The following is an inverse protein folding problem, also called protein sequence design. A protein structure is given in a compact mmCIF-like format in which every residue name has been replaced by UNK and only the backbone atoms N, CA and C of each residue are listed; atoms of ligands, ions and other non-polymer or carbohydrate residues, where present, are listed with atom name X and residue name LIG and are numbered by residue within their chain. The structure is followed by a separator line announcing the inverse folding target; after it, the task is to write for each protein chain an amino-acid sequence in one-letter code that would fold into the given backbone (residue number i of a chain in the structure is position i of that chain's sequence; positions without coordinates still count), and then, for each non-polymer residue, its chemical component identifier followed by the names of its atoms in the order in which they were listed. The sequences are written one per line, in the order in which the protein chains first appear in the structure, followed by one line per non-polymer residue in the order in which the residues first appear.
data_IF_104572751290
#
_entry.id   IF_104572751290
#
_cell.length_a   1.000
_cell.length_b   1.000
_cell.length_c   1.000
_cell.angle_alpha   90.00
_cell.angle_beta   90.00
_cell.angle_gamma   90.00
#
_symmetry.space_group_name_H-M   'P 1'
#
loop_
_entity.id
_entity.type
_entity.pdbx_description
1 polymer ?
#
# COMPACT_ATOMS: atom_id res chain seq x y z
N UNK A 1 -29.51 -8.82 -5.16
CA UNK A 1 -28.68 -10.17 -6.12
C UNK A 1 -27.47 -9.65 -5.86
N UNK A 2 -26.47 -10.96 -5.51
CA UNK A 2 -25.78 -11.10 -5.02
C UNK A 2 -25.16 -11.88 -6.14
N UNK A 3 -23.86 -12.06 -6.35
CA UNK A 3 -22.68 -12.69 -7.82
C UNK A 3 -21.77 -13.12 -7.15
N UNK A 4 -21.51 -14.31 -7.18
CA UNK A 4 -20.05 -14.81 -7.06
C UNK A 4 -19.53 -15.08 -8.01
N UNK A 5 -18.02 -15.58 -7.98
CA UNK A 5 -17.80 -15.66 -9.34
C UNK A 5 -16.44 -16.60 -8.72
N UNK A 6 -15.73 -17.85 -9.56
CA UNK A 6 -14.75 -18.26 -8.90
C UNK A 6 -14.24 -19.21 -9.98
N UNK A 7 -12.90 -18.96 -9.90
CA UNK A 7 -12.05 -19.29 -11.05
C UNK A 7 -10.87 -20.36 -10.74
N UNK A 8 -11.04 -21.48 -11.10
CA UNK A 8 -10.46 -22.71 -10.60
C UNK A 8 -8.94 -22.61 -11.87
N UNK A 9 -7.81 -22.58 -10.96
CA UNK A 9 -6.61 -22.83 -12.16
C UNK A 9 -6.25 -24.56 -11.48
N UNK A 10 -5.92 -25.66 -12.54
CA UNK A 10 -4.90 -26.69 -12.24
C UNK A 10 -3.53 -26.67 -12.87
N UNK A 11 -2.60 -26.86 -12.74
CA UNK A 11 -1.29 -27.35 -13.64
C UNK A 11 -0.93 -28.61 -12.90
N UNK A 12 -0.81 -29.30 -13.78
CA UNK A 12 0.56 -30.89 -13.68
C UNK A 12 1.88 -30.64 -14.08
N UNK A 13 3.31 -30.62 -13.48
CA UNK A 13 4.14 -31.25 -14.04
C UNK A 13 4.84 -32.29 -13.37
N UNK A 14 5.44 -32.56 -14.31
CA UNK A 14 6.65 -33.54 -14.00
C UNK A 14 8.11 -33.94 -14.53
N UNK A 15 9.01 -34.02 -13.92
CA UNK A 15 10.08 -33.61 -14.04
C UNK A 15 10.89 -35.23 -13.96
N UNK A 16 11.75 -35.66 -15.06
CA UNK A 16 11.55 -36.95 -14.68
C UNK A 16 12.91 -36.92 -13.48
N UNK A 17 13.45 -38.36 -13.27
CA UNK A 17 14.87 -38.45 -12.38
C UNK A 17 15.84 -38.35 -13.37
N UNK A 18 16.54 -37.45 -13.99
CA UNK A 18 18.06 -37.67 -14.47
C UNK A 18 19.29 -37.84 -13.67
N UNK A 19 18.80 -38.06 -11.72
CA UNK A 19 20.13 -38.51 -11.43
C UNK A 19 20.26 -40.05 -11.93
N UNK A 20 18.80 -40.89 -12.51
CA UNK A 20 18.98 -42.29 -12.49
C UNK A 20 20.02 -42.61 -13.43
N UNK A 21 20.89 -43.93 -13.40
CA UNK A 21 21.84 -44.53 -14.16
C UNK A 21 21.00 -44.66 -15.70
N UNK A 22 19.69 -44.84 -15.92
CA UNK A 22 19.12 -45.05 -16.95
C UNK A 22 18.89 -43.99 -17.87
N UNK A 23 19.34 -42.61 -17.45
CA UNK A 23 19.42 -41.52 -18.43
C UNK A 23 20.81 -40.90 -19.03
N UNK A 24 21.78 -41.61 -18.41
CA UNK A 24 23.03 -41.51 -18.31
C UNK A 24 23.68 -39.92 -17.95
N UNK A 25 23.17 -39.65 -17.61
CA UNK A 25 23.50 -38.06 -17.29
C UNK A 25 24.42 -38.20 -16.20
N UNK A 26 24.66 -38.97 -15.14
CA UNK A 26 25.15 -39.04 -13.73
C UNK A 26 25.39 -40.18 -13.73
N UNK A 27 27.66 -40.64 -13.89
CA UNK A 27 28.01 -41.59 -13.61
C UNK A 27 28.36 -41.92 -11.38
N UNK A 28 27.70 -43.33 -11.27
CA UNK A 28 28.66 -43.18 -9.95
C UNK A 28 30.09 -43.58 -9.90
N UNK A 29 30.89 -42.53 -8.55
CA UNK A 29 32.07 -43.32 -8.73
C UNK A 29 32.03 -43.49 -7.42
N UNK A 30 32.91 -43.97 -6.54
CA UNK A 30 33.56 -44.58 -5.29
C UNK A 30 34.62 -43.30 -4.63
N UNK A 31 34.57 -42.93 -3.52
CA UNK A 31 35.00 -41.23 -2.97
C UNK A 31 36.09 -42.18 -1.90
N UNK A 32 35.28 -43.45 -1.14
CA UNK A 32 36.52 -43.57 0.19
C UNK A 32 36.47 -45.13 0.25
N UNK A 33 37.32 -45.66 0.61
CA UNK A 33 37.71 -46.99 1.03
C UNK A 33 36.59 -47.63 1.80
N UNK A 34 35.65 -46.84 2.59
CA UNK A 34 34.36 -47.57 3.25
C UNK A 34 33.39 -47.55 2.36
N UNK A 35 33.24 -47.33 0.97
CA UNK A 35 31.95 -47.69 -0.44
C UNK A 35 31.11 -46.60 0.01
N UNK A 36 31.78 -44.92 0.67
CA UNK A 36 30.94 -44.34 0.12
C UNK A 36 30.81 -43.77 -1.41
N UNK A 37 29.92 -43.79 -2.34
CA UNK A 37 29.51 -43.19 -3.42
C UNK A 37 28.87 -41.90 -3.85
N UNK A 38 29.71 -41.17 -4.40
CA UNK A 38 29.68 -40.17 -5.08
C UNK A 38 29.17 -40.17 -6.66
N UNK A 39 28.63 -39.12 -7.22
CA UNK A 39 28.02 -39.19 -8.71
C UNK A 39 28.62 -37.75 -9.30
N UNK A 40 29.31 -38.26 -10.65
CA UNK A 40 30.07 -36.72 -11.75
C UNK A 40 29.04 -37.18 -12.91
N UNK A 41 29.34 -36.25 -13.54
CA UNK A 41 28.80 -35.93 -15.09
C UNK A 41 29.63 -35.75 -16.22
N UNK A 42 29.70 -37.14 -16.74
CA UNK A 42 30.66 -36.90 -18.04
C UNK A 42 30.67 -35.78 -18.90
N UNK A 43 29.30 -35.11 -19.00
CA UNK A 43 29.21 -34.09 -19.36
C UNK A 43 29.15 -32.38 -19.49
N UNK A 44 30.03 -32.33 -17.65
CA UNK A 44 29.54 -31.17 -17.07
C UNK A 44 30.41 -30.43 -17.66
N UNK A 45 31.42 -30.81 -18.85
CA UNK A 45 32.46 -29.64 -19.69
C UNK A 45 32.17 -29.60 -20.85
N UNK A 46 30.72 -29.64 -20.85
CA UNK A 46 30.03 -29.38 -22.55
C UNK A 46 29.62 -27.74 -22.53
N UNK A 47 29.15 -27.65 -23.68
CA UNK A 47 28.74 -25.92 -23.93
C UNK A 47 27.55 -26.10 -23.04
N UNK A 48 26.69 -27.09 -23.16
CA UNK A 48 25.23 -27.41 -22.33
C UNK A 48 25.38 -27.75 -21.07
N UNK A 49 24.01 -27.59 -20.52
CA UNK A 49 24.47 -27.95 -18.88
C UNK A 49 23.58 -29.03 -18.87
N UNK A 50 24.31 -29.64 -17.48
CA UNK A 50 23.53 -30.79 -17.34
C UNK A 50 22.65 -31.03 -16.45
N UNK A 51 21.30 -31.56 -17.10
CA UNK A 51 20.05 -32.04 -15.78
C UNK A 51 20.40 -32.24 -14.37
N UNK A 52 19.94 -31.94 -13.26
CA UNK A 52 20.23 -31.58 -12.04
C UNK A 52 19.96 -32.97 -11.70
N UNK A 53 20.63 -33.44 -10.92
CA UNK A 53 20.51 -35.17 -10.16
C UNK A 53 19.20 -34.91 -9.32
N UNK A 54 19.02 -33.81 -8.51
CA UNK A 54 17.97 -33.43 -7.61
C UNK A 54 16.42 -33.30 -8.53
N UNK A 55 16.49 -33.26 -9.47
CA UNK A 55 15.45 -32.32 -10.35
C UNK A 55 13.77 -33.65 -10.76
N UNK A 56 13.86 -34.87 -9.51
CA UNK A 56 13.13 -35.10 -9.56
C UNK A 56 11.66 -34.74 -8.39
N UNK A 57 10.53 -34.46 -9.29
CA UNK A 57 9.56 -33.70 -9.24
C UNK A 57 8.26 -34.44 -9.84
N UNK A 58 7.00 -34.58 -8.74
CA UNK A 58 5.71 -34.51 -9.51
C UNK A 58 5.07 -33.56 -8.81
N UNK A 59 4.41 -32.19 -9.30
CA UNK A 59 4.28 -31.33 -8.59
C UNK A 59 2.32 -31.28 -9.33
N UNK A 60 1.34 -31.17 -8.91
CA UNK A 60 0.06 -30.65 -8.79
C UNK A 60 -0.23 -29.06 -8.34
N UNK A 61 -0.04 -28.42 -9.26
CA UNK A 61 -0.18 -27.15 -8.83
C UNK A 61 -1.74 -26.40 -8.90
N UNK A 62 -2.66 -25.87 -7.93
CA UNK A 62 -3.88 -25.54 -7.83
C UNK A 62 -3.90 -23.94 -7.54
N UNK A 63 -4.29 -22.82 -7.88
CA UNK A 63 -5.14 -22.08 -7.34
C UNK A 63 -6.66 -21.33 -7.70
N UNK A 64 -7.27 -20.79 -7.07
CA UNK A 64 -8.89 -20.51 -6.97
C UNK A 64 -8.76 -19.04 -6.57
N UNK A 65 -8.96 -18.24 -7.48
CA UNK A 65 -9.57 -16.63 -7.49
C UNK A 65 -11.11 -16.28 -7.30
N UNK A 66 -11.56 -15.61 -6.50
CA UNK A 66 -12.50 -15.49 -5.98
C UNK A 66 -13.22 -14.10 -6.36
N UNK A 67 -14.24 -13.96 -6.76
CA UNK A 67 -14.33 -12.11 -7.01
C UNK A 67 -16.37 -12.24 -6.23
N UNK A 68 -16.50 -11.18 -5.69
CA UNK A 68 -18.01 -10.77 -4.56
C UNK A 68 -18.17 -9.62 -5.52
N UNK A 69 -19.68 -9.83 -5.88
CA UNK A 69 -20.28 -8.22 -6.17
C UNK A 69 -21.76 -8.31 -6.02
N UNK A 70 -22.56 -7.61 -5.61
CA UNK A 70 -24.23 -7.13 -5.26
C UNK A 70 -24.62 -6.03 -5.85
N UNK A 71 -25.72 -5.85 -6.03
CA UNK A 71 -26.74 -4.97 -6.95
C UNK A 71 -27.25 -4.21 -5.22
N UNK A 72 -26.72 -3.12 -5.09
CA UNK A 72 -27.44 -2.25 -4.27
C UNK A 72 -28.27 -0.93 -4.81
N UNK A 73 -28.91 -0.47 -4.11
CA UNK A 73 -29.91 0.52 -5.18
C UNK A 73 -29.54 2.00 -4.63
N UNK A 74 -29.64 2.89 -6.11
CA UNK A 74 -28.94 3.91 -6.22
C UNK A 74 -29.79 4.83 -6.39
N UNK A 75 -29.96 6.14 -5.78
CA UNK A 75 -30.21 7.35 -5.65
C UNK A 75 -30.63 7.67 -6.90
N UNK A 76 -29.43 7.40 -8.10
CA UNK A 76 -28.60 8.75 -8.65
C UNK A 76 -28.80 7.78 -10.61
N UNK A 77 -28.98 6.33 -10.43
CA UNK A 77 -29.34 5.70 -11.58
C UNK A 77 -30.52 5.43 -12.49
N UNK A 78 -30.91 6.02 -13.67
CA UNK A 78 -31.86 5.63 -13.89
C UNK A 78 -32.66 4.36 -13.91
N UNK A 79 -31.82 3.63 -13.29
CA UNK A 79 -32.04 2.16 -12.98
C UNK A 79 -32.58 1.95 -11.68
N UNK A 80 -32.29 2.75 -10.46
CA UNK A 80 -32.58 2.83 -9.54
C UNK A 80 -31.34 1.54 -8.38
N UNK A 81 -31.13 0.75 -9.47
CA UNK A 81 -29.72 -0.17 -9.17
C UNK A 81 -28.29 -0.04 -9.64
N UNK A 82 -27.34 -0.27 -8.59
CA UNK A 82 -26.07 -0.02 -8.77
C UNK A 82 -25.49 -0.76 -8.89
N UNK A 83 -24.13 -1.62 -9.67
CA UNK A 83 -23.51 -2.84 -9.06
C UNK A 83 -22.40 -2.44 -8.56
N UNK A 84 -21.85 -3.37 -7.69
CA UNK A 84 -20.69 -2.63 -6.89
C UNK A 84 -19.97 -4.03 -6.23
N UNK A 85 -18.16 -3.88 -6.77
CA UNK A 85 -17.88 -5.00 -5.91
C UNK A 85 -17.59 -4.94 -4.28
N UNK A 86 -18.10 -5.64 -3.53
CA UNK A 86 -17.31 -6.08 -2.34
C UNK A 86 -16.09 -6.43 -1.99
N UNK A 87 -15.68 -8.09 -2.91
CA UNK A 87 -14.44 -8.63 -3.24
C UNK A 87 -14.06 -8.45 -4.47
N UNK A 88 -12.82 -7.68 -4.30
CA UNK A 88 -11.83 -7.53 -5.93
C UNK A 88 -11.05 -8.55 -6.33
N UNK A 89 -10.53 -9.16 -5.15
CA UNK A 89 -10.12 -10.83 -5.73
C UNK A 89 -9.62 -11.17 -4.31
N UNK A 90 -10.46 -12.43 -3.94
CA UNK A 90 -10.05 -13.49 -2.89
C UNK A 90 -9.46 -14.43 -3.60
N UNK A 91 -7.80 -15.14 -3.61
CA UNK A 91 -7.37 -15.93 -4.27
C UNK A 91 -6.20 -16.77 -3.40
N UNK A 92 -6.52 -18.00 -3.18
CA UNK A 92 -5.31 -18.68 -2.78
C UNK A 92 -4.51 -19.57 -4.33
N UNK A 93 -3.73 -20.38 -3.35
CA UNK A 93 -2.97 -21.54 -4.37
C UNK A 93 -2.28 -22.08 -3.62
N UNK A 94 -1.85 -23.31 -4.27
CA UNK A 94 -0.64 -23.95 -3.26
C UNK A 94 -0.21 -24.83 -4.60
N UNK A 95 0.63 -25.90 -3.91
CA UNK A 95 0.72 -27.19 -4.56
C UNK A 95 1.05 -28.57 -3.84
N UNK A 96 0.94 -29.11 -4.60
CA UNK A 96 0.86 -30.89 -3.88
C UNK A 96 2.57 -32.01 -4.92
N UNK A 97 3.45 -31.75 -4.41
CA UNK A 97 4.82 -33.02 -4.28
C UNK A 97 4.19 -34.30 -4.67
N UNK A 98 3.71 -35.36 -5.34
CA UNK A 98 3.58 -36.44 -4.93
C UNK A 98 4.82 -37.11 -4.71
N UNK A 99 5.84 -36.59 -5.17
CA UNK A 99 7.30 -37.47 -5.13
C UNK A 99 8.34 -37.15 -3.64
N UNK A 100 7.39 -35.99 -2.92
CA UNK A 100 8.22 -35.64 -2.04
C UNK A 100 8.11 -36.80 -0.66
N UNK A 101 8.86 -36.87 0.06
CA UNK A 101 9.15 -37.93 1.55
C UNK A 101 7.94 -37.44 2.67
N UNK A 102 8.09 -36.09 2.82
CA UNK A 102 7.07 -35.53 3.82
C UNK A 102 6.68 -34.20 3.18
N UNK A 103 5.71 -33.79 4.01
CA UNK A 103 5.33 -32.19 3.56
C UNK A 103 4.94 -32.09 2.28
N UNK A 104 3.71 -33.50 1.47
CA UNK A 104 3.25 -33.05 0.49
C UNK A 104 3.07 -31.83 -0.27
N UNK A 105 1.92 -31.39 0.49
CA UNK A 105 1.19 -29.78 0.46
C UNK A 105 1.97 -28.72 0.83
N UNK A 106 2.48 -27.81 -0.18
CA UNK A 106 2.86 -27.07 0.23
C UNK A 106 1.92 -25.91 1.61
N UNK A 107 2.91 -24.84 1.71
CA UNK A 107 2.13 -23.63 2.03
C UNK A 107 1.20 -23.08 1.45
N UNK A 108 0.22 -22.45 2.00
CA UNK A 108 -1.27 -21.77 1.29
C UNK A 108 -1.33 -20.10 1.25
N UNK A 109 -0.78 -19.71 0.69
CA UNK A 109 -0.43 -18.11 0.08
C UNK A 109 -2.32 -17.90 -0.05
N UNK A 110 -2.99 -16.24 0.76
CA UNK A 110 -3.86 -16.17 0.57
C UNK A 110 -3.52 -14.18 0.31
N UNK A 111 -4.54 -14.17 -0.41
CA UNK A 111 -4.90 -12.80 -0.77
C UNK A 111 -6.28 -12.52 -1.08
N UNK A 112 -6.39 -11.35 -0.54
CA UNK A 112 -7.68 -10.58 -0.15
C UNK A 112 -7.56 -9.15 -0.24
N UNK A 113 -8.05 -8.39 -1.70
CA UNK A 113 -8.49 -7.42 -1.95
C UNK A 113 -10.14 -7.09 -2.05
N UNK A 114 -9.92 -6.27 -1.14
CA UNK A 114 -11.73 -5.33 -1.43
C UNK A 114 -11.97 -3.74 -1.30
N UNK A 115 -12.78 -3.43 -1.82
CA UNK A 115 -13.15 -1.95 -2.20
C UNK A 115 -14.35 -1.92 -1.07
N UNK A 116 -14.97 -1.17 -0.37
CA UNK A 116 -15.87 -0.87 0.18
C UNK A 116 -16.82 0.38 -0.61
N UNK A 117 -18.20 -0.52 -0.88
CA UNK A 117 -18.83 0.24 -1.96
C UNK A 117 -19.56 1.74 -1.32
N UNK A 118 -19.02 3.02 -2.22
CA UNK A 118 -19.85 4.13 -1.13
C UNK A 118 -18.82 4.88 -0.08
N UNK A 119 -17.60 4.40 -0.31
CA UNK A 119 -16.01 4.85 0.42
C UNK A 119 -15.32 5.11 -0.57
N UNK A 120 -15.38 5.79 -1.65
CA UNK A 120 -14.03 5.90 -2.17
C UNK A 120 -13.06 6.59 -1.91
N UNK A 121 -11.69 5.72 -2.02
CA UNK A 121 -10.91 5.97 -1.79
C UNK A 121 -10.18 5.42 -0.40
N UNK A 122 -11.15 3.51 -0.24
CA UNK A 122 -11.39 3.12 1.01
C UNK A 122 -10.83 2.11 0.18
N UNK A 123 -9.95 1.26 0.57
CA UNK A 123 -9.09 -0.11 0.16
C UNK A 123 -8.56 -1.03 1.41
N UNK A 124 -8.83 -2.32 1.53
CA UNK A 124 -8.18 -3.57 2.25
C UNK A 124 -7.39 -3.96 1.68
N UNK A 125 -6.50 -4.29 1.77
CA UNK A 125 -6.19 -5.19 1.03
C UNK A 125 -4.86 -6.44 2.54
N UNK A 126 -5.26 -7.87 2.24
CA UNK A 126 -4.62 -8.88 3.18
C UNK A 126 -3.78 -9.73 2.84
N UNK A 127 -2.52 -10.10 3.11
CA UNK A 127 -1.80 -11.29 2.86
C UNK A 127 -1.69 -12.16 3.59
N UNK A 128 -1.66 -13.37 3.36
CA UNK A 128 -1.03 -14.11 4.18
C UNK A 128 -0.89 -15.68 4.08
N UNK A 129 -0.08 -15.98 4.65
CA UNK A 129 0.14 -17.32 4.26
C UNK A 129 -0.33 -18.96 5.35
N UNK A 130 -1.07 -19.57 5.10
CA UNK A 130 -1.39 -20.58 5.70
C UNK A 130 -0.32 -22.09 5.79
N UNK A 131 -0.10 -22.59 6.86
CA UNK A 131 1.13 -23.85 6.50
C UNK A 131 0.07 -24.71 7.52
N UNK A 132 -0.45 -25.96 6.61
CA UNK A 132 -1.57 -27.04 6.73
C UNK A 132 -1.07 -27.83 7.88
N UNK A 133 0.25 -27.80 8.06
CA UNK A 133 1.01 -28.45 9.18
C UNK A 133 1.13 -28.13 10.50
N UNK A 134 1.08 -29.31 11.40
CA UNK A 134 0.72 -29.21 12.66
C UNK A 134 2.50 -28.97 12.86
N UNK A 135 2.83 -28.21 14.40
CA UNK A 135 3.88 -28.51 15.09
C UNK A 135 4.32 -29.53 16.17
N UNK A 136 5.15 -30.13 16.19
CA UNK A 136 5.89 -31.03 17.18
C UNK A 136 6.89 -30.64 18.09
N UNK A 137 7.57 -31.50 18.45
CA UNK A 137 9.10 -31.20 19.37
C UNK A 137 9.86 -32.00 18.56
N UNK A 138 11.09 -31.56 17.84
CA UNK A 138 11.69 -32.25 17.33
C UNK A 138 12.82 -33.09 17.96
N UNK A 139 13.68 -34.03 17.46
CA UNK A 139 14.46 -34.72 18.08
C UNK A 139 15.69 -34.24 18.57
N UNK A 140 16.02 -32.81 18.51
CA UNK A 140 17.37 -31.60 19.25
C UNK A 140 16.34 -31.10 20.16
N UNK A 141 14.55 -31.85 21.03
CA UNK A 141 13.67 -30.69 21.54
C UNK A 141 13.11 -29.34 21.38
N UNK A 142 13.75 -29.17 19.83
CA UNK A 142 13.31 -27.94 19.45
C UNK A 142 11.68 -27.61 18.54
N UNK A 143 11.05 -27.03 18.43
CA UNK A 143 10.17 -27.17 17.59
C UNK A 143 10.33 -27.16 16.08
N UNK A 144 9.19 -28.31 15.55
CA UNK A 144 9.54 -28.46 14.65
C UNK A 144 7.94 -28.26 13.95
N UNK A 145 8.00 -28.55 12.32
CA UNK A 145 6.42 -28.55 11.37
C UNK A 145 6.70 -30.19 11.03
N UNK A 146 5.78 -30.40 11.54
CA UNK A 146 5.57 -32.46 11.39
C UNK A 146 4.62 -32.40 10.33
N UNK A 147 4.71 -33.84 9.78
CA UNK A 147 3.92 -34.33 8.78
C UNK A 147 2.85 -34.78 9.06
N UNK A 148 1.97 -33.87 9.75
CA UNK A 148 0.47 -34.24 10.09
C UNK A 148 -0.47 -32.72 9.63
N UNK A 149 -1.37 -32.95 9.25
CA UNK A 149 -2.13 -31.78 8.59
C UNK A 149 -3.09 -31.57 9.65
N UNK A 150 -2.90 -30.61 10.16
CA UNK A 150 -4.07 -29.54 10.92
C UNK A 150 -5.35 -30.08 10.85
N UNK A 151 -5.74 -30.32 9.86
CA UNK A 151 -7.12 -30.05 9.51
C UNK A 151 -7.57 -31.89 10.11
N UNK A 152 -6.92 -32.79 9.58
CA UNK A 152 -7.14 -34.30 10.03
C UNK A 152 -6.97 -34.57 11.39
N UNK A 153 -5.65 -33.41 11.97
CA UNK A 153 -6.38 -33.75 13.27
C UNK A 153 -7.36 -32.92 14.60
N UNK A 154 -8.49 -31.53 13.80
CA UNK A 154 -9.43 -31.37 14.18
C UNK A 154 -8.56 -29.81 14.48
N UNK A 155 -7.45 -29.49 14.31
CA UNK A 155 -6.91 -28.44 15.10
C UNK A 155 -7.08 -27.14 13.90
N UNK A 156 -8.45 -26.74 12.97
CA UNK A 156 -8.24 -25.95 11.94
C UNK A 156 -7.67 -26.12 10.67
N UNK A 157 -8.06 -25.11 9.79
CA UNK A 157 -6.81 -25.08 8.56
C UNK A 157 -5.54 -25.19 8.07
N UNK A 158 -5.43 -24.99 9.22
CA UNK A 158 -3.63 -24.40 9.39
C UNK A 158 -2.96 -23.45 9.79
N UNK A 159 -2.37 -23.30 10.53
CA UNK A 159 -1.65 -22.21 11.10
C UNK A 159 -0.98 -20.52 10.07
N UNK A 160 -1.37 -19.73 10.09
CA UNK A 160 -0.77 -18.74 9.58
C UNK A 160 0.44 -18.34 9.99
N UNK A 161 1.37 -18.50 9.19
CA UNK A 161 2.93 -18.42 9.83
C UNK A 161 2.87 -17.03 9.57
N UNK A 162 2.53 -15.76 8.51
CA UNK A 162 2.87 -14.73 8.26
C UNK A 162 1.59 -14.10 7.88
N UNK A 163 0.87 -12.96 7.92
CA UNK A 163 -0.15 -12.43 7.45
C UNK A 163 0.11 -10.81 7.41
N UNK A 164 0.06 -10.14 6.35
CA UNK A 164 -0.05 -8.74 6.47
C UNK A 164 -1.64 -8.18 6.05
N UNK A 165 -1.94 -6.83 6.81
CA UNK A 165 -3.14 -6.34 6.31
C UNK A 165 -2.57 -5.00 6.08
N UNK A 166 -3.17 -3.96 4.85
CA UNK A 166 -3.16 -2.68 5.26
C UNK A 166 -4.39 -1.94 4.35
N UNK A 167 -4.98 -1.24 5.52
CA UNK A 167 -6.48 -0.41 5.28
C UNK A 167 -5.66 0.93 4.94
N UNK A 168 -6.07 1.54 3.49
CA UNK A 168 -5.87 3.12 2.75
C UNK A 168 -7.41 3.62 2.67
N UNK A 169 -7.41 5.05 3.48
CA UNK A 169 -8.46 5.59 3.22
C UNK A 169 -8.11 7.04 2.91
N UNK A 170 -8.38 7.68 2.13
CA UNK A 170 -8.27 8.82 1.74
C UNK A 170 -9.71 9.81 1.64
N UNK A 171 -9.66 10.91 2.22
CA UNK A 171 -10.33 11.81 2.53
C UNK A 171 -10.00 13.01 1.21
N UNK A 172 -11.03 13.49 0.95
CA UNK A 172 -10.25 14.58 -0.55
C UNK A 172 -12.00 15.44 -0.13
N UNK A 173 -11.52 16.81 -0.08
CA UNK A 173 -12.37 18.00 -0.38
C UNK A 173 -13.36 17.51 -1.95
N UNK A 174 -14.46 17.84 -1.82
CA UNK A 174 -14.98 17.57 -3.28
C UNK A 174 -14.71 18.14 -4.59
N UNK A 175 -14.77 17.99 -5.50
CA UNK A 175 -14.07 19.16 -6.38
C UNK A 175 -15.44 19.87 -6.54
N UNK A 176 -15.18 21.35 -6.60
CA UNK A 176 -16.11 22.32 -6.53
C UNK A 176 -16.38 22.40 -8.43
N UNK A 177 -17.18 22.24 -8.48
CA UNK A 177 -18.37 21.95 -9.95
C UNK A 177 -17.97 23.35 -10.65
N UNK A 178 -17.59 24.46 -9.88
CA UNK A 178 -17.53 25.34 -10.47
C UNK A 178 -16.09 25.98 -11.34
N UNK A 179 -16.50 26.13 -12.53
CA UNK A 179 -15.43 26.81 -13.53
C UNK A 179 -14.53 28.31 -12.98
N UNK A 180 -14.21 28.24 -11.47
CA UNK A 180 -13.89 29.40 -10.76
C UNK A 180 -12.20 28.94 -10.73
N UNK A 181 -11.99 30.00 -12.20
CA UNK A 181 -10.75 29.37 -12.16
C UNK A 181 -9.52 30.79 -11.53
N UNK A 182 -8.41 29.95 -10.70
CA UNK A 182 -7.80 30.61 -10.23
C UNK A 182 -7.55 31.83 -10.18
N UNK A 183 -7.99 32.87 -9.52
CA UNK A 183 -7.53 34.58 -9.90
C UNK A 183 -5.86 34.57 -10.51
N UNK A 184 -5.23 33.52 -11.12
CA UNK A 184 -3.55 33.95 -11.48
C UNK A 184 -3.76 33.90 -13.20
N UNK A 185 -3.97 35.35 -13.27
CA UNK A 185 -3.59 35.43 -14.97
C UNK A 185 -5.24 36.07 -15.85
N UNK A 186 -5.98 36.83 -15.36
CA UNK A 186 -6.90 36.91 -16.49
C UNK A 186 -6.45 37.82 -17.10
N UNK A 187 -5.23 38.10 -18.50
CA UNK A 187 -5.23 39.58 -19.12
C UNK A 187 -6.92 39.42 -19.44
N UNK A 188 -7.58 40.85 -19.23
CA UNK A 188 -8.76 41.72 -20.07
C UNK A 188 -8.86 41.31 -20.72
N UNK A 189 -9.55 40.92 -21.48
CA UNK A 189 -9.82 40.22 -22.98
C UNK A 189 -10.77 39.36 -23.00
N UNK A 190 -12.00 39.01 -22.33
CA UNK A 190 -12.83 38.53 -22.52
C UNK A 190 -14.11 38.74 -22.03
N UNK A 191 -15.56 38.74 -23.18
CA UNK A 191 -16.48 39.14 -22.70
C UNK A 191 -17.62 38.67 -21.76
N UNK A 192 -16.96 37.81 -21.00
CA UNK A 192 -17.27 37.45 -19.40
C UNK A 192 -16.88 38.84 -18.40
N UNK A 193 -15.71 39.63 -18.46
CA UNK A 193 -15.27 40.47 -17.37
C UNK A 193 -16.63 41.37 -17.83
N UNK A 194 -17.16 41.75 -18.67
CA UNK A 194 -18.12 42.68 -18.34
C UNK A 194 -19.52 42.34 -17.84
N UNK A 195 -19.52 41.23 -17.72
CA UNK A 195 -20.77 40.63 -16.49
C UNK A 195 -20.31 40.57 -15.19
N UNK A 196 -18.83 40.86 -15.25
CA UNK A 196 -18.83 40.66 -13.72
C UNK A 196 -19.40 41.89 -12.52
N UNK A 197 -19.95 41.34 -11.45
CA UNK A 197 -20.26 42.43 -10.72
C UNK A 197 -19.52 43.56 -9.66
N UNK A 198 -18.17 43.17 -9.85
CA UNK A 198 -17.33 43.93 -9.31
C UNK A 198 -15.94 44.78 -10.03
N UNK A 199 -16.64 44.63 -11.72
CA UNK A 199 -16.13 45.16 -12.85
C UNK A 199 -16.40 46.93 -12.40
N UNK A 200 -15.88 47.72 -12.67
CA UNK A 200 -16.95 49.48 -12.84
C UNK A 200 -16.42 49.34 -13.74
N UNK A 201 -17.35 50.08 -15.10
CA UNK A 201 -17.06 50.32 -16.30
C UNK A 201 -17.94 52.25 -16.07
N UNK A 202 -16.83 52.94 -16.35
CA UNK A 202 -17.76 54.60 -16.07
C UNK A 202 -18.58 54.72 -17.41
N UNK A 203 -18.53 54.44 -18.48
CA UNK A 203 -18.81 54.73 -19.58
C UNK A 203 -19.65 53.58 -20.08
N UNK A 204 -20.49 52.49 -19.01
CA UNK A 204 -21.69 51.64 -19.12
C UNK A 204 -21.73 51.49 -17.97
N UNK A 205 -22.87 52.13 -16.41
CA UNK A 205 -23.16 51.73 -15.15
C UNK A 205 -24.07 50.91 -15.06
N UNK A 206 -23.58 50.07 -14.48
CA UNK A 206 -24.62 48.66 -14.19
C UNK A 206 -25.84 49.30 -13.01
N UNK A 207 -26.69 48.93 -13.62
CA UNK A 207 -28.08 49.40 -12.50
C UNK A 207 -27.60 48.66 -10.88
N UNK A 208 -27.94 49.64 -9.98
CA UNK A 208 -27.49 49.49 -8.72
C UNK A 208 -28.45 47.98 -8.13
N UNK A 209 -29.74 47.73 -8.69
CA UNK A 209 -30.43 46.75 -8.19
C UNK A 209 -30.24 45.57 -8.93
N UNK A 210 -29.57 45.83 -9.94
CA UNK A 210 -29.59 44.51 -10.64
C UNK A 210 -27.82 43.75 -9.96
N UNK A 211 -27.16 44.83 -9.72
CA UNK A 211 -25.69 44.53 -9.10
C UNK A 211 -25.68 44.24 -8.13
N UNK A 212 -26.53 44.00 -7.17
CA UNK A 212 -26.84 44.16 -6.01
C UNK A 212 -28.07 42.35 -5.80
N UNK A 213 -28.97 42.28 -7.27
CA UNK A 213 -28.91 40.48 -6.94
C UNK A 213 -27.61 40.04 -7.57
N UNK A 214 -27.12 40.14 -8.65
CA UNK A 214 -26.15 39.56 -9.11
C UNK A 214 -25.02 39.35 -7.79
N UNK A 215 -24.68 40.12 -7.00
CA UNK A 215 -24.05 40.00 -5.75
C UNK A 215 -24.50 39.11 -4.71
N UNK A 216 -26.03 38.98 -4.82
CA UNK A 216 -26.66 38.20 -4.03
C UNK A 216 -26.82 36.69 -4.48
N UNK A 217 -26.60 36.78 -5.65
CA UNK A 217 -26.61 35.30 -6.07
C UNK A 217 -25.29 34.65 -6.02
N UNK A 218 -24.19 35.18 -6.03
CA UNK A 218 -23.00 34.75 -6.44
C UNK A 218 -22.61 34.09 -4.75
N UNK A 219 -23.12 32.80 -4.41
CA UNK A 219 -22.87 32.78 -3.25
C UNK A 219 -20.95 32.28 -3.15
N UNK A 220 -20.34 32.68 -2.26
CA UNK A 220 -18.92 32.72 -2.33
C UNK A 220 -18.78 31.26 -1.66
N UNK A 221 -18.51 30.26 -2.65
CA UNK A 221 -18.26 28.66 -2.07
C UNK A 221 -16.92 28.98 -2.26
N UNK A 222 -16.67 28.64 -0.89
CA UNK A 222 -15.26 28.59 0.07
C UNK A 222 -14.82 26.99 0.12
N UNK A 223 -14.88 26.63 -1.23
CA UNK A 223 -14.77 24.96 -1.29
C UNK A 223 -12.28 25.31 -0.88
N UNK A 224 -11.92 25.14 0.34
CA UNK A 224 -10.93 25.08 0.42
C UNK A 224 -10.36 23.44 0.46
N UNK A 225 -9.41 23.27 -0.87
CA UNK A 225 -8.88 21.81 -0.82
C UNK A 225 -8.64 21.61 -0.09
N UNK A 226 -8.52 20.47 0.37
CA UNK A 226 -7.85 19.69 1.23
C UNK A 226 -8.14 18.04 1.25
N UNK A 227 -7.12 17.28 1.33
CA UNK A 227 -7.03 15.67 1.84
C UNK A 227 -6.39 15.19 3.33
N UNK A 228 -6.86 13.96 3.15
CA UNK A 228 -6.89 13.70 4.69
C UNK A 228 -6.20 12.07 4.14
N UNK A 229 -5.47 11.03 4.31
CA UNK A 229 -5.11 10.05 4.15
C UNK A 229 -5.04 9.21 5.61
N UNK A 230 -5.12 7.93 5.51
CA UNK A 230 -5.00 7.08 6.67
C UNK A 230 -4.51 6.15 6.04
N UNK A 231 -3.42 5.30 7.00
CA UNK A 231 -2.92 4.19 6.22
C UNK A 231 -2.47 3.33 7.95
N UNK A 232 -3.68 2.18 8.02
CA UNK A 232 -3.50 1.41 8.96
C UNK A 232 -2.95 -0.20 8.47
N UNK A 233 -1.40 -0.75 9.17
CA UNK A 233 -1.00 -1.60 8.67
C UNK A 233 -0.42 -2.29 9.90
N UNK A 234 -1.46 -3.60 9.76
CA UNK A 234 -0.69 -4.94 10.78
C UNK A 234 0.12 -6.07 9.84
N UNK A 235 1.31 -5.84 10.47
CA UNK A 235 2.06 -7.29 10.19
C UNK A 235 1.84 -8.14 11.30
N UNK A 236 1.91 -9.57 10.91
CA UNK A 236 1.94 -10.69 11.81
C UNK A 236 2.66 -11.55 11.49
N UNK A 237 3.20 -12.03 12.12
CA UNK A 237 4.43 -13.34 11.78
C UNK A 237 4.45 -14.83 13.27
N UNK A 238 4.90 -15.30 12.93
CA UNK A 238 4.40 -16.71 13.55
C UNK A 238 5.38 -17.65 13.43
N UNK A 239 6.41 -17.86 13.89
CA UNK A 239 8.15 -18.45 13.98
C UNK A 239 7.54 -19.62 14.93
N UNK A 240 6.70 -20.66 14.11
CA UNK A 240 6.23 -21.85 14.79
C UNK A 240 5.40 -21.93 16.59
N UNK A 241 6.25 -20.78 17.02
CA UNK A 241 5.18 -20.56 18.45
C UNK A 241 5.27 -18.89 18.69
N UNK A 242 6.41 -18.19 18.42
CA UNK A 242 6.77 -17.03 18.32
C UNK A 242 6.33 -16.07 17.43
N UNK A 243 5.24 -15.58 18.21
CA UNK A 243 4.27 -14.79 17.75
C UNK A 243 4.67 -13.12 17.53
N UNK A 244 4.77 -12.42 16.86
CA UNK A 244 5.24 -10.96 16.92
C UNK A 244 4.01 -10.55 15.68
N UNK A 245 3.54 -8.95 16.53
CA UNK A 245 2.63 -8.20 15.74
C UNK A 245 3.07 -7.04 15.85
N UNK A 246 3.05 -6.20 14.91
CA UNK A 246 3.26 -4.66 14.58
C UNK A 246 2.41 -4.20 13.78
N UNK A 247 1.48 -3.42 14.74
CA UNK A 247 0.34 -2.43 14.20
C UNK A 247 0.99 -1.01 13.78
N UNK A 248 0.21 0.12 12.81
CA UNK A 248 0.80 1.52 13.07
C UNK A 248 -0.21 2.11 12.05
N UNK A 249 -0.19 2.87 12.53
CA UNK A 249 -1.81 4.36 12.08
C UNK A 249 -0.21 4.81 11.57
N UNK A 250 -0.28 4.80 10.01
CA UNK A 250 0.33 6.57 9.34
C UNK A 250 -1.06 6.99 8.91
N UNK A 251 -0.44 8.95 9.52
CA UNK A 251 -1.69 9.58 8.70
C UNK A 251 -1.01 10.90 7.62
N UNK A 252 -1.57 11.28 6.66
CA UNK A 252 -1.51 12.51 6.23
C UNK A 252 -2.19 13.21 5.41
N UNK A 253 -2.42 14.87 5.49
CA UNK A 253 -3.24 15.40 5.15
C UNK A 253 -2.31 16.41 4.54
N UNK A 254 -3.33 17.27 3.65
CA UNK A 254 -3.36 18.71 3.04
C UNK A 254 -4.18 19.56 3.37
N UNK A 255 -3.27 21.10 2.90
CA UNK A 255 -4.80 21.72 3.35
C UNK A 255 -4.34 23.08 2.70
N UNK A 256 -4.92 23.70 1.55
CA UNK A 256 -4.62 25.29 1.03
C UNK A 256 -5.34 26.13 1.96
N UNK A 257 -5.05 26.59 3.07
CA UNK A 257 -6.34 27.45 4.03
C UNK A 257 -6.51 28.78 3.36
N UNK A 258 -6.03 29.22 2.39
CA UNK A 258 -6.22 30.38 1.37
C UNK A 258 -5.33 29.90 0.23
N UNK A 259 -5.27 30.25 -0.90
CA UNK A 259 -4.97 30.61 -2.55
C UNK A 259 -3.11 31.00 -2.43
N UNK A 260 -2.63 31.65 -0.64
CA UNK A 260 -1.25 31.65 -0.74
C UNK A 260 -0.71 31.20 0.70
N UNK A 261 -1.47 29.84 1.24
CA UNK A 261 -1.27 29.69 2.38
C UNK A 261 -1.12 27.78 2.04
N UNK A 262 -0.45 27.51 2.43
CA UNK A 262 -0.42 25.68 2.31
C UNK A 262 -0.26 25.12 3.87
N UNK A 263 -0.78 24.26 4.30
CA UNK A 263 -0.80 23.40 5.34
C UNK A 263 0.20 21.74 4.91
N UNK A 264 1.04 21.00 5.37
CA UNK A 264 1.37 19.67 5.42
C UNK A 264 1.20 19.26 6.70
N UNK A 265 0.28 17.97 7.12
CA UNK A 265 1.16 17.27 8.29
C UNK A 265 1.17 15.70 7.63
N UNK A 266 2.23 14.99 8.50
CA UNK A 266 2.39 13.87 8.73
C UNK A 266 2.50 13.13 10.02
N UNK A 267 2.36 11.93 9.92
CA UNK A 267 2.87 11.18 11.10
C UNK A 267 2.57 9.93 11.06
N UNK A 268 2.51 9.44 12.62
CA UNK A 268 1.50 7.80 13.14
C UNK A 268 2.16 7.42 13.94
N UNK A 269 1.52 6.79 14.55
CA UNK A 269 1.11 5.52 15.44
C UNK A 269 1.68 4.65 15.63
N UNK A 270 2.70 4.29 16.41
CA UNK A 270 3.26 2.82 16.84
C UNK A 270 2.46 2.19 18.05
N UNK A 271 1.30 1.17 17.65
CA UNK A 271 0.34 0.65 19.01
C UNK A 271 1.36 0.07 19.70
N UNK A 272 2.40 -1.01 19.63
CA UNK A 272 3.16 -1.54 20.20
C UNK A 272 4.08 -1.04 21.33
N UNK A 273 4.65 0.17 21.02
CA UNK A 273 5.17 1.47 21.65
C UNK A 273 3.95 2.33 22.43
N UNK A 274 2.82 2.30 21.69
CA UNK A 274 1.97 2.99 22.13
C UNK A 274 2.79 4.76 22.32
N UNK A 275 3.54 5.31 21.10
CA UNK A 275 3.85 5.80 20.81
C UNK A 275 3.47 6.75 19.55
N UNK A 276 3.72 8.30 19.32
CA UNK A 276 3.75 9.00 18.16
C UNK A 276 5.01 8.42 17.15
N UNK A 277 4.63 7.89 16.31
CA UNK A 277 5.97 8.24 15.38
C UNK A 277 6.38 9.49 14.96
N UNK A 278 7.54 9.37 14.25
CA UNK A 278 7.99 10.89 13.73
C UNK A 278 7.66 11.75 12.73
N UNK A 279 6.43 13.15 13.38
CA UNK A 279 5.72 13.59 12.46
C UNK A 279 6.33 14.79 11.69
N UNK A 280 5.88 15.19 11.10
CA UNK A 280 6.53 16.51 9.99
C UNK A 280 5.24 17.45 9.83
N UNK A 281 4.71 18.79 10.79
CA UNK A 281 4.45 19.71 10.30
C UNK A 281 4.77 20.42 9.17
N UNK A 282 4.41 20.86 7.99
CA UNK A 282 4.89 21.94 7.44
C UNK A 282 3.76 23.01 6.76
N UNK A 283 4.01 24.27 6.87
CA UNK A 283 3.40 25.57 6.70
C UNK A 283 3.66 26.50 5.27
N UNK A 284 3.26 26.38 4.76
CA UNK A 284 4.03 26.79 3.78
C UNK A 284 3.13 28.59 2.96
N UNK A 285 3.84 29.68 3.07
CA UNK A 285 3.11 30.77 2.93
C UNK A 285 4.14 31.44 1.33
N UNK A 286 2.96 31.92 0.55
CA UNK A 286 3.43 32.77 -0.92
C UNK A 286 3.31 34.08 -0.66
N UNK A 287 4.18 34.96 -0.81
CA UNK A 287 4.23 36.22 -0.74
C UNK A 287 4.61 36.87 -2.32
N UNK A 288 3.95 36.32 -3.19
CA UNK A 288 4.32 36.83 -4.75
C UNK A 288 5.54 36.42 -5.26
N UNK A 289 7.05 37.33 -4.72
CA UNK A 289 7.82 36.92 -5.73
C UNK A 289 9.29 36.12 -4.61
N UNK A 290 8.29 35.72 -3.09
CA UNK A 290 9.03 35.13 -1.86
C UNK A 290 8.33 33.89 -1.51
N UNK A 291 8.77 33.12 -0.99
CA UNK A 291 8.17 31.88 -0.45
C UNK A 291 8.73 32.03 1.14
N UNK A 292 7.76 31.83 2.22
CA UNK A 292 7.85 30.88 3.28
C UNK A 292 7.60 29.85 3.46
N UNK A 293 8.62 28.93 4.52
CA UNK A 293 8.50 28.06 4.71
C UNK A 293 8.99 27.67 5.93
N UNK A 294 7.96 26.85 7.22
CA UNK A 294 8.34 26.26 8.40
C UNK A 294 7.77 24.64 8.07
N UNK A 295 8.98 24.13 8.96
CA UNK A 295 8.87 22.61 8.95
C UNK A 295 9.15 22.28 10.32
N UNK A 296 8.11 21.93 11.07
CA UNK A 296 8.53 21.13 12.40
C UNK A 296 8.16 19.97 12.92
N UNK A 297 9.05 19.24 13.55
CA UNK A 297 9.03 18.00 13.83
C UNK A 297 8.78 17.53 15.27
N UNK A 298 7.64 17.54 15.77
CA UNK A 298 7.15 17.82 17.31
C UNK A 298 7.35 16.56 18.20
N UNK A 299 7.54 15.27 17.47
CA UNK A 299 7.66 14.10 18.12
C UNK A 299 8.99 13.27 17.51
N UNK A 300 9.56 12.06 18.51
CA UNK A 300 10.21 11.51 18.13
C UNK A 300 11.57 11.80 18.41
N UNK A 301 13.22 11.17 18.49
CA UNK A 301 14.02 11.58 18.47
C UNK A 301 14.82 12.79 17.64
N UNK A 302 13.87 12.81 16.95
CA UNK A 302 14.57 13.82 16.06
C UNK A 302 13.74 15.50 15.83
N UNK A 303 13.54 16.08 17.50
CA UNK A 303 12.80 17.17 17.29
C UNK A 303 13.37 18.58 17.18
N UNK A 304 13.04 19.44 15.59
CA UNK A 304 13.71 20.16 15.11
C UNK A 304 12.68 20.84 14.28
N UNK A 305 13.16 22.18 14.10
CA UNK A 305 12.05 23.40 13.43
C UNK A 305 13.16 23.98 12.40
N UNK A 306 12.24 24.60 11.51
CA UNK A 306 13.29 24.51 10.60
C UNK A 306 12.18 26.15 9.89
N UNK A 307 12.78 27.41 9.19
CA UNK A 307 12.32 28.64 8.88
C UNK A 307 12.85 29.17 7.77
N UNK A 308 12.56 29.14 6.59
CA UNK A 308 12.93 29.65 5.60
C UNK A 308 12.36 30.61 4.90
N UNK A 309 12.63 31.79 4.37
CA UNK A 309 12.12 32.68 3.75
C UNK A 309 12.89 32.84 2.16
N UNK A 310 12.31 32.64 1.21
CA UNK A 310 13.50 32.46 -0.39
C UNK A 310 12.83 33.29 -1.17
N UNK A 311 13.02 33.77 -2.36
CA UNK A 311 13.17 34.15 -3.42
C UNK A 311 12.46 33.03 -4.45
N UNK A 312 11.64 33.21 -5.23
CA UNK A 312 11.14 32.03 -5.96
C UNK A 312 11.74 32.11 -7.23
N UNK A 313 12.30 33.25 -7.82
CA UNK A 313 12.74 33.28 -9.13
C UNK A 313 14.34 32.25 -8.92
N UNK A 314 14.60 31.81 -10.02
CA UNK A 314 16.12 31.06 -9.92
C UNK A 314 17.12 31.82 -9.94
N UNK A 315 16.95 32.91 -10.48
CA UNK A 315 17.95 34.02 -10.73
C UNK A 315 18.50 34.97 -9.34
N UNK A 316 17.46 34.80 -8.57
CA UNK A 316 17.87 35.61 -7.27
C UNK A 316 17.66 34.87 -6.09
N UNK A 317 18.03 33.29 -6.45
CA UNK A 317 17.70 32.38 -4.69
C UNK A 317 18.92 32.54 -3.49
N UNK A 318 20.10 34.00 -3.92
CA UNK A 318 21.17 33.87 -2.83
C UNK A 318 20.56 34.65 -2.06
N UNK A 319 19.37 35.50 -2.18
CA UNK A 319 18.45 36.64 -1.15
C UNK A 319 17.34 35.01 -0.14
N UNK A 320 18.37 34.28 0.73
CA UNK A 320 17.38 33.95 1.66
C UNK A 320 17.59 33.99 3.20
N UNK A 321 16.78 34.02 4.02
CA UNK A 321 16.59 33.48 5.67
C UNK A 321 16.44 32.63 6.18
N UNK A 322 17.08 32.09 6.33
CA UNK A 322 17.30 30.71 6.98
C UNK A 322 17.73 30.70 9.05
N UNK A 323 16.45 30.05 9.17
CA UNK A 323 16.58 30.20 11.21
C UNK A 323 16.22 28.64 11.04
N UNK A 324 16.81 27.48 11.90
CA UNK A 324 16.60 26.31 12.60
C UNK A 324 16.97 26.19 13.38
N UNK A 325 16.36 24.50 14.60
CA UNK A 325 16.84 24.65 15.67
C UNK A 325 17.20 22.94 15.32
N UNK A 326 18.21 22.66 15.52
CA UNK A 326 18.64 20.99 15.21
C UNK A 326 18.28 20.41 16.65
N UNK A 327 18.31 18.87 16.50
CA UNK A 327 17.78 17.89 17.50
C UNK A 327 19.09 17.98 18.35
N UNK A 328 20.01 18.21 17.85
CA UNK A 328 21.41 18.61 18.86
C UNK A 328 21.51 19.38 19.70
N UNK A 329 20.65 20.68 19.34
CA UNK A 329 20.57 21.75 20.33
C UNK A 329 19.80 21.42 21.84
N UNK A 330 18.46 20.94 21.34
CA UNK A 330 17.38 19.80 22.43
C UNK A 330 17.92 18.54 23.06
N UNK A 331 19.51 18.12 23.44
CA UNK A 331 19.35 17.13 24.11
C UNK A 331 19.17 17.48 25.50
N UNK A 332 18.46 16.88 25.86
CA UNK A 332 18.26 16.68 27.35
C UNK A 332 19.35 16.10 28.49
N UNK A 333 20.54 16.41 28.70
CA UNK A 333 20.94 16.05 29.69
C UNK A 333 20.60 16.16 30.96
N UNK A 334 19.65 14.86 31.38
CA UNK A 334 19.23 14.71 32.46
C UNK A 334 19.88 15.38 34.23
N UNK A 335 19.00 16.21 35.07
CA UNK A 335 19.83 16.20 35.98
C UNK A 335 18.71 15.73 36.99
#
# INVERSE_FOLDING_TARGET
MLRHTITPTIGFRYTPNFGSPTYGYWEPYQTSEDGKIDYYSPYSGNAYSVPSRSSHAASLTFSVAQTLEAKVASKRDTSGMKKVKIIDNFSFSGSYNFLADSMKLSTIPLSLRMTIPGLKNFGINISATLDPYDIGIGANGQLTRINKLMIANGKGLGRITNASTSIGYTFNSGQSNQTGQPAINNSINTQADLLNPFYFDPDNPIDPLLRRQMMSATYYDFSIPWNLTFNYSISYSNQLARKNIVQTLSYSGSVNLTPKWGITLTGGFDFETGKLTTGVFTLTRDLHCWQMSFSWVPTGARKSWQFNISVKAAALQDLKYDKHSSYLDNIDWGE
#
